data_IF_652845622150
#
_entry.id   IF_652845622150
#
_cell.length_a   1.000
_cell.length_b   1.000
_cell.length_c   1.000
_cell.angle_alpha   90.00
_cell.angle_beta   90.00
_cell.angle_gamma   90.00
#
_symmetry.space_group_name_H-M   'P 1'
#
loop_
_entity.id
_entity.type
_entity.pdbx_description
1 polymer ?
#
# COMPACT_ATOMS: atom_id res chain seq x y z
N UNK A 1 -47.85 10.33 28.18
CA UNK A 1 -47.03 11.55 27.93
C UNK A 1 -45.98 11.61 28.13
N UNK A 2 -44.93 10.93 27.35
CA UNK A 2 -43.30 11.04 27.85
C UNK A 2 -42.68 11.69 26.98
N UNK A 3 -42.75 13.08 27.43
CA UNK A 3 -41.48 14.08 26.52
C UNK A 3 -40.45 13.94 26.09
N UNK A 4 -40.30 13.64 25.10
CA UNK A 4 -38.80 13.68 24.42
C UNK A 4 -37.74 15.11 24.79
N UNK A 5 -36.94 14.91 25.78
CA UNK A 5 -36.03 16.15 25.93
C UNK A 5 -35.08 16.20 24.59
N UNK A 6 -35.23 16.91 24.16
CA UNK A 6 -33.56 17.22 22.76
C UNK A 6 -33.14 17.54 23.59
N UNK A 7 -31.75 17.27 23.32
CA UNK A 7 -30.87 17.82 24.62
C UNK A 7 -30.37 18.92 23.27
N UNK A 8 -30.38 19.67 24.06
CA UNK A 8 -29.64 21.42 23.07
C UNK A 8 -28.30 20.92 22.76
N UNK A 9 -27.93 21.81 21.46
CA UNK A 9 -26.55 21.56 20.76
C UNK A 9 -25.44 22.72 21.65
N UNK A 10 -24.79 21.64 22.34
CA UNK A 10 -23.85 22.21 22.50
C UNK A 10 -22.88 22.97 21.22
N UNK A 11 -22.02 23.75 20.89
CA UNK A 11 -21.59 24.19 19.89
C UNK A 11 -20.69 23.64 19.07
N UNK A 12 -21.23 23.16 18.01
CA UNK A 12 -20.75 21.97 17.37
C UNK A 12 -19.43 22.54 17.44
N UNK A 13 -18.69 21.41 17.68
CA UNK A 13 -17.15 21.20 16.87
C UNK A 13 -17.36 21.37 15.28
N UNK A 14 -16.12 22.09 14.97
CA UNK A 14 -16.43 22.22 13.34
C UNK A 14 -16.09 21.13 12.95
N UNK A 15 -16.65 20.29 11.60
CA UNK A 15 -16.53 19.09 11.00
C UNK A 15 -14.70 18.94 11.14
N UNK A 16 -14.25 17.88 11.29
CA UNK A 16 -12.73 17.28 10.74
C UNK A 16 -12.81 17.87 9.80
N UNK A 17 -11.37 18.34 8.95
CA UNK A 17 -11.60 18.24 7.18
C UNK A 17 -9.99 17.67 7.13
N UNK A 18 -11.06 16.09 6.29
CA UNK A 18 -9.76 15.60 5.66
C UNK A 18 -9.15 15.74 4.15
N UNK A 19 -7.74 16.35 4.03
CA UNK A 19 -7.72 15.85 2.92
C UNK A 19 -6.87 14.72 2.15
N UNK A 20 -7.44 14.58 1.20
CA UNK A 20 -6.80 13.33 0.22
C UNK A 20 -5.93 13.88 -1.09
N UNK A 21 -4.87 13.60 -1.20
CA UNK A 21 -4.34 13.39 -3.10
C UNK A 21 -4.17 12.24 -3.58
N UNK A 22 -4.86 12.52 -4.61
CA UNK A 22 -5.61 11.29 -5.31
C UNK A 22 -6.97 11.39 -5.92
N UNK A 23 -7.62 10.75 -6.97
CA UNK A 23 -8.73 11.00 -7.51
C UNK A 23 -9.33 9.79 -8.02
N UNK A 24 -8.98 9.37 -7.44
CA UNK A 24 -9.68 7.66 -7.85
C UNK A 24 -10.58 6.98 -7.43
N UNK A 25 -11.28 5.66 -7.04
CA UNK A 25 -12.01 4.81 -6.84
C UNK A 25 -12.50 5.24 -5.20
N UNK A 26 -10.67 4.87 -4.26
CA UNK A 26 -10.86 4.56 -3.43
C UNK A 26 -11.27 6.18 -2.48
N UNK A 27 -10.84 7.44 -3.38
CA UNK A 27 -10.85 8.70 -2.27
C UNK A 27 -12.33 9.08 -2.93
N UNK A 28 -12.99 8.46 -3.88
CA UNK A 28 -14.55 8.05 -4.19
C UNK A 28 -14.97 7.57 -2.69
N UNK A 29 -14.79 6.50 -2.41
CA UNK A 29 -15.29 5.60 -1.26
C UNK A 29 -14.98 6.35 0.19
N UNK A 30 -13.90 7.34 -0.25
CA UNK A 30 -13.90 8.10 1.16
C UNK A 30 -14.74 9.08 1.47
N UNK A 31 -15.31 9.50 0.08
CA UNK A 31 -16.07 10.37 0.31
C UNK A 31 -17.75 9.84 1.09
N UNK A 32 -17.77 8.58 0.49
CA UNK A 32 -19.07 7.74 0.77
C UNK A 32 -19.44 7.65 2.60
N UNK A 33 -17.80 6.95 2.83
CA UNK A 33 -17.86 7.02 4.51
C UNK A 33 -17.55 8.33 5.55
N UNK A 34 -17.28 9.39 4.36
CA UNK A 34 -17.15 10.47 5.33
C UNK A 34 -18.21 11.38 5.94
N UNK A 35 -19.52 11.19 4.88
CA UNK A 35 -21.25 11.63 5.09
C UNK A 35 -21.24 11.29 6.45
N UNK A 36 -21.86 9.67 6.46
CA UNK A 36 -22.35 9.79 8.19
C UNK A 36 -21.15 9.84 9.25
N UNK A 37 -20.25 10.24 8.67
CA UNK A 37 -18.75 10.53 10.01
C UNK A 37 -18.75 12.17 10.24
N UNK A 38 -19.62 12.75 9.61
CA UNK A 38 -19.84 13.83 9.95
C UNK A 38 -18.26 14.52 9.45
N UNK A 39 -17.24 14.32 8.78
CA UNK A 39 -16.06 14.78 8.28
C UNK A 39 -16.47 15.74 6.57
N UNK A 40 -15.84 16.45 6.49
CA UNK A 40 -15.34 17.16 5.34
C UNK A 40 -14.24 16.91 4.74
N UNK A 41 -14.39 16.03 3.67
CA UNK A 41 -13.39 15.96 3.04
C UNK A 41 -12.90 16.56 1.55
N UNK A 42 -12.02 16.87 1.35
CA UNK A 42 -10.95 17.74 0.66
C UNK A 42 -10.11 17.04 -0.23
N UNK A 43 -10.52 16.80 -1.44
CA UNK A 43 -9.36 16.32 -2.72
C UNK A 43 -8.75 16.97 -3.37
N UNK A 44 -7.56 16.78 -3.81
CA UNK A 44 -6.60 17.11 -4.97
C UNK A 44 -6.63 16.19 -6.10
N UNK A 45 -7.48 16.14 -7.08
CA UNK A 45 -7.80 15.14 -7.99
C UNK A 45 -7.38 15.29 -9.27
N UNK A 46 -6.58 14.82 -10.03
CA UNK A 46 -6.37 14.25 -11.53
C UNK A 46 -7.38 15.46 -12.61
N UNK A 47 -8.57 14.98 -12.57
CA UNK A 47 -9.28 15.30 -13.31
C UNK A 47 -10.70 15.79 -12.72
N UNK A 48 -11.55 17.26 -12.85
CA UNK A 48 -12.82 17.06 -12.51
C UNK A 48 -13.91 16.21 -12.50
N UNK A 49 -13.82 15.20 -13.88
CA UNK A 49 -14.93 13.88 -14.44
C UNK A 49 -14.20 12.80 -14.10
N UNK A 50 -12.54 12.92 -12.91
CA UNK A 50 -12.18 11.28 -12.63
C UNK A 50 -13.18 11.11 -11.42
N UNK A 51 -13.02 9.80 -11.38
CA UNK A 51 -14.02 9.14 -9.76
C UNK A 51 -14.40 9.77 -8.89
N UNK A 52 -13.05 10.13 -7.96
CA UNK A 52 -13.33 11.46 -7.02
C UNK A 52 -14.14 12.70 -7.22
N UNK A 53 -13.49 13.28 -8.46
CA UNK A 53 -14.03 14.48 -8.89
C UNK A 53 -15.32 14.84 -8.87
N UNK A 54 -16.35 13.84 -9.40
CA UNK A 54 -17.52 13.76 -9.93
C UNK A 54 -18.36 12.94 -8.71
N UNK A 55 -17.36 13.49 -7.49
CA UNK A 55 -18.45 12.54 -5.57
C UNK A 55 -17.89 14.09 -4.72
N UNK A 56 -16.78 14.12 -4.89
CA UNK A 56 -16.39 15.17 -3.92
C UNK A 56 -16.08 16.61 -4.09
N UNK A 57 -17.16 17.03 -3.21
CA UNK A 57 -17.46 18.41 -3.15
C UNK A 57 -16.37 19.37 -3.50
N UNK A 58 -15.45 19.25 -2.44
CA UNK A 58 -14.64 19.71 -2.17
C UNK A 58 -13.21 19.72 -2.76
N UNK A 59 -13.54 19.16 -4.35
CA UNK A 59 -11.73 18.98 -4.74
C UNK A 59 -11.72 19.50 -5.73
N UNK A 60 -10.14 19.82 -5.88
CA UNK A 60 -9.40 20.59 -6.68
C UNK A 60 -8.65 19.77 -7.74
N UNK A 61 -8.70 20.45 -8.87
CA UNK A 61 -7.79 19.61 -9.94
C UNK A 61 -6.34 20.12 -9.76
N UNK A 62 -5.07 19.08 -9.74
CA UNK A 62 -4.01 18.97 -9.81
C UNK A 62 -3.66 17.90 -9.88
N UNK A 63 -1.88 17.82 -10.01
CA UNK A 63 -1.03 16.66 -9.42
C UNK A 63 -0.79 16.48 -8.34
N UNK A 64 -0.89 15.22 -8.17
CA UNK A 64 -0.13 14.52 -7.02
C UNK A 64 1.67 14.84 -6.71
N UNK A 65 2.51 15.13 -7.91
CA UNK A 65 3.92 15.62 -8.13
C UNK A 65 3.93 16.98 -7.26
N UNK A 66 2.46 18.05 -7.87
CA UNK A 66 2.52 19.39 -7.35
C UNK A 66 2.84 20.10 -5.85
N UNK A 67 4.06 20.23 -5.94
CA UNK A 67 4.06 20.63 -4.41
C UNK A 67 3.13 21.58 -3.92
N UNK A 68 3.23 23.11 -4.75
CA UNK A 68 2.17 24.30 -4.55
C UNK A 68 0.85 23.45 -4.53
N UNK A 69 0.01 22.94 -5.71
CA UNK A 69 -0.77 21.86 -5.37
C UNK A 69 -1.62 21.34 -3.86
N UNK A 70 -0.85 20.51 -3.72
CA UNK A 70 -0.20 19.71 -2.25
C UNK A 70 -0.46 20.41 -0.94
N UNK A 71 0.89 21.76 -0.85
CA UNK A 71 1.03 22.52 0.27
C UNK A 71 -0.64 23.52 0.09
N UNK A 72 -1.36 23.55 -1.18
CA UNK A 72 -2.71 24.28 -0.85
C UNK A 72 -3.88 23.84 -0.22
N UNK A 73 -3.71 22.51 -0.82
CA UNK A 73 -4.71 21.44 0.19
C UNK A 73 -4.57 21.32 1.56
N UNK A 74 -2.70 21.12 2.42
CA UNK A 74 -2.62 21.10 3.34
C UNK A 74 -3.12 22.42 4.13
N UNK A 75 -2.96 23.02 3.79
CA UNK A 75 -3.51 24.71 3.99
C UNK A 75 -4.76 24.24 4.79
N UNK A 76 -5.84 23.66 4.25
CA UNK A 76 -7.06 23.57 4.18
C UNK A 76 -7.64 22.40 5.10
N UNK A 77 -6.97 22.01 5.82
CA UNK A 77 -7.08 20.66 6.36
C UNK A 77 -6.86 20.51 7.51
N UNK A 78 -7.61 19.53 8.58
CA UNK A 78 -6.79 19.26 9.76
C UNK A 78 -5.66 17.69 9.59
N UNK A 79 -5.64 16.98 8.99
CA UNK A 79 -5.09 15.98 8.29
C UNK A 79 -5.14 15.79 6.94
N UNK A 80 -3.79 15.45 6.43
CA UNK A 80 -3.47 14.89 4.94
C UNK A 80 -3.61 13.62 5.03
N UNK A 81 -3.99 12.86 3.70
CA UNK A 81 -3.95 11.53 3.50
C UNK A 81 -3.64 11.15 2.03
N UNK A 82 -2.72 9.98 1.58
CA UNK A 82 -3.15 9.81 0.02
C UNK A 82 -4.06 8.41 -0.21
N UNK A 83 -4.50 8.83 -1.42
CA UNK A 83 -4.88 7.29 -2.05
C UNK A 83 -4.29 6.24 -2.43
N UNK A 84 -2.93 6.70 -3.13
CA UNK A 84 -2.18 5.50 -3.56
C UNK A 84 -0.95 6.27 -3.09
N UNK A 85 -0.27 5.16 -3.44
CA UNK A 85 1.53 5.48 -2.81
C UNK A 85 2.85 6.24 -4.03
N UNK A 86 1.98 6.82 -4.93
CA UNK A 86 2.69 7.84 -6.06
C UNK A 86 2.92 8.86 -6.04
N UNK A 87 2.69 9.32 -4.75
CA UNK A 87 3.01 10.65 -4.39
C UNK A 87 4.27 10.86 -4.03
N UNK A 88 5.29 11.98 -4.57
CA UNK A 88 6.86 11.50 -4.32
C UNK A 88 6.81 12.20 -3.32
N UNK A 89 8.13 11.78 -2.29
CA UNK A 89 8.55 12.19 -0.99
C UNK A 89 8.86 13.23 -0.52
N UNK A 90 9.37 14.11 -1.84
CA UNK A 90 9.32 15.35 -1.15
C UNK A 90 8.39 16.71 -1.07
N UNK A 91 7.39 15.92 -1.80
CA UNK A 91 5.93 16.84 -1.73
C UNK A 91 5.26 16.50 -0.66
N UNK A 92 5.62 14.71 0.03
CA UNK A 92 4.82 14.95 1.50
C UNK A 92 5.70 15.63 2.20
N UNK A 93 6.61 15.28 2.43
CA UNK A 93 8.14 16.13 3.38
C UNK A 93 7.48 17.54 3.57
N UNK A 94 6.93 18.11 2.04
CA UNK A 94 6.48 19.45 2.25
C UNK A 94 5.42 19.64 2.92
N UNK A 95 4.35 18.84 2.43
CA UNK A 95 2.80 18.69 3.45
C UNK A 95 2.97 18.76 4.92
N UNK A 96 3.98 17.50 5.42
CA UNK A 96 4.56 17.09 6.94
C UNK A 96 4.50 18.64 7.38
N UNK A 97 5.49 19.64 6.71
CA UNK A 97 5.89 21.29 7.40
C UNK A 97 4.34 21.94 7.91
N UNK A 98 3.09 21.52 7.42
CA UNK A 98 2.22 22.49 7.33
C UNK A 98 1.15 21.67 8.11
N UNK A 99 0.90 20.48 7.77
CA UNK A 99 -0.43 19.22 8.50
C UNK A 99 0.07 18.08 8.70
N UNK A 100 -0.29 17.57 9.59
CA UNK A 100 0.28 16.36 9.75
C UNK A 100 -0.30 15.42 8.70
N UNK A 101 0.35 14.59 7.90
CA UNK A 101 0.56 13.45 6.89
C UNK A 101 0.41 12.35 7.11
N UNK A 102 -0.90 11.56 6.83
CA UNK A 102 -0.88 10.08 7.66
C UNK A 102 -1.53 9.27 6.60
N UNK A 103 -0.60 7.85 6.39
CA UNK A 103 0.69 7.92 6.45
C UNK A 103 1.50 9.20 6.39
N UNK A 104 2.67 9.22 7.03
CA UNK A 104 4.31 10.16 6.39
C UNK A 104 4.96 9.52 5.79
N UNK A 105 5.60 10.66 4.80
CA UNK A 105 6.72 10.01 3.90
C UNK A 105 6.93 8.88 4.45
N UNK A 106 7.98 8.96 5.50
CA UNK A 106 8.70 7.76 6.23
C UNK A 106 8.28 6.56 6.05
N UNK A 107 6.83 6.46 6.30
CA UNK A 107 6.00 5.52 6.54
C UNK A 107 5.99 4.59 5.24
N UNK A 108 5.28 5.58 3.68
CA UNK A 108 4.96 5.63 2.67
C UNK A 108 5.81 5.19 1.67
N UNK A 109 7.69 5.73 2.14
CA UNK A 109 8.48 5.20 1.94
C UNK A 109 8.58 3.55 1.56
N UNK A 110 8.26 2.91 2.76
CA UNK A 110 8.25 1.41 2.55
C UNK A 110 6.81 0.80 1.48
N UNK A 111 6.31 1.45 0.97
CA UNK A 111 5.40 0.94 -0.17
C UNK A 111 5.65 1.10 -1.27
N UNK A 112 6.78 2.23 -1.23
CA UNK A 112 7.33 3.05 -2.56
C UNK A 112 8.42 2.38 -3.29
N UNK A 113 9.13 1.65 -2.29
CA UNK A 113 10.77 1.02 -2.58
C UNK A 113 10.80 -0.82 -1.92
N UNK A 114 10.19 -1.59 -2.68
CA UNK A 114 10.24 -2.77 -2.09
C UNK A 114 11.62 -3.53 -1.76
N UNK A 115 13.04 -2.99 -2.39
CA UNK A 115 14.17 -3.27 -1.66
C UNK A 115 14.08 -2.95 -0.47
N UNK A 116 13.85 -1.50 -0.01
CA UNK A 116 14.11 -1.10 1.39
C UNK A 116 12.81 -1.96 1.91
N UNK A 117 11.59 -1.91 1.85
CA UNK A 117 10.74 -2.98 2.31
C UNK A 117 11.29 -4.14 2.74
N UNK A 118 11.88 -4.94 2.04
CA UNK A 118 12.32 -6.04 2.57
C UNK A 118 13.68 -6.15 3.32
N UNK A 119 14.30 -5.25 2.75
CA UNK A 119 15.45 -5.17 3.66
C UNK A 119 14.90 -4.79 5.41
N UNK A 120 14.19 -4.11 5.37
CA UNK A 120 13.55 -3.71 6.56
C UNK A 120 12.94 -5.21 7.64
N UNK A 121 12.07 -5.93 6.50
CA UNK A 121 11.54 -7.20 6.81
C UNK A 121 12.20 -7.86 7.21
N UNK A 122 13.93 -8.24 7.09
CA UNK A 122 14.47 -8.98 7.41
C UNK A 122 15.07 -8.27 8.70
N UNK A 123 15.25 -7.57 8.84
CA UNK A 123 15.85 -6.80 10.30
C UNK A 123 14.82 -6.79 11.34
N UNK A 124 13.81 -6.38 10.92
CA UNK A 124 12.69 -7.37 11.91
C UNK A 124 12.27 -8.53 11.95
N UNK A 125 12.60 -9.45 11.30
CA UNK A 125 12.46 -10.65 11.05
C UNK A 125 11.00 -11.22 10.83
N UNK A 126 10.67 -10.54 9.98
CA UNK A 126 8.77 -10.56 9.47
C UNK A 126 9.40 -12.02 8.22
N UNK A 127 8.75 -12.93 8.26
CA UNK A 127 8.53 -13.58 7.60
C UNK A 127 7.89 -12.99 6.15
N UNK A 128 9.10 -13.37 5.02
CA UNK A 128 8.62 -12.24 3.62
C UNK A 128 9.45 -14.24 2.50
N UNK A 129 9.26 -14.15 1.30
CA UNK A 129 9.87 -14.88 0.36
C UNK A 129 11.33 -14.80 0.36
N UNK A 130 11.88 -15.57 0.36
CA UNK A 130 13.60 -15.51 -0.09
C UNK A 130 13.78 -14.19 -0.94
N UNK A 131 14.73 -13.78 -1.27
CA UNK A 131 14.84 -12.66 -1.97
C UNK A 131 16.45 -12.35 -2.08
N UNK A 132 16.57 -11.76 -3.56
CA UNK A 132 18.08 -11.01 -3.88
C UNK A 132 17.79 -9.92 -4.43
N UNK A 133 18.67 -8.89 -4.21
CA UNK A 133 18.54 -7.71 -5.06
C UNK A 133 19.92 -8.31 -5.90
N UNK A 134 19.36 -8.01 -7.84
CA UNK A 134 20.02 -8.43 -8.24
C UNK A 134 20.29 -6.94 -9.39
N UNK A 135 21.68 -7.33 -9.62
CA UNK A 135 21.98 -5.77 -10.95
C UNK A 135 22.10 -6.32 -12.39
N UNK A 136 22.09 -7.72 -12.53
CA UNK A 136 22.34 -7.93 -13.93
C UNK A 136 21.81 -9.16 -14.41
N UNK A 137 21.91 -9.73 -15.38
CA UNK A 137 21.29 -10.55 -15.87
C UNK A 137 22.01 -12.19 -15.42
N UNK A 138 22.93 -11.98 -15.22
CA UNK A 138 23.92 -13.08 -14.72
C UNK A 138 23.55 -13.25 -13.28
N UNK A 139 23.83 -12.23 -12.55
CA UNK A 139 23.03 -12.44 -11.17
C UNK A 139 21.99 -13.17 -10.95
N UNK A 140 20.97 -12.88 -11.61
CA UNK A 140 19.48 -12.71 -11.43
C UNK A 140 19.66 -14.38 -12.14
N UNK A 141 20.54 -15.07 -13.14
CA UNK A 141 19.89 -16.43 -13.40
C UNK A 141 20.80 -17.50 -12.27
N UNK A 142 22.08 -17.08 -11.53
CA UNK A 142 22.41 -17.53 -10.44
C UNK A 142 21.60 -17.60 -9.16
N UNK A 143 21.13 -16.96 -9.10
CA UNK A 143 19.94 -16.89 -7.86
C UNK A 143 18.61 -17.53 -8.08
N UNK A 144 18.22 -17.62 -9.50
CA UNK A 144 16.77 -18.14 -10.32
C UNK A 144 17.35 -19.61 -9.86
N UNK A 145 18.82 -19.36 -10.14
CA UNK A 145 19.32 -21.76 -9.89
C UNK A 145 18.88 -21.98 -8.10
N UNK A 146 19.10 -21.13 -7.35
CA UNK A 146 19.49 -21.06 -5.72
C UNK A 146 17.97 -21.26 -5.35
N UNK A 147 16.73 -20.67 -5.91
CA UNK A 147 15.39 -20.91 -6.22
C UNK A 147 15.10 -21.90 -6.04
N UNK A 148 15.82 -23.03 -7.12
CA UNK A 148 14.82 -23.86 -7.67
C UNK A 148 14.32 -24.01 -8.92
N UNK A 149 14.97 -23.22 -9.69
CA UNK A 149 14.77 -23.21 -11.00
C UNK A 149 13.58 -22.10 -11.71
N UNK A 150 12.63 -21.35 -10.50
CA UNK A 150 12.00 -20.08 -11.49
C UNK A 150 12.54 -19.37 -9.89
N UNK A 151 11.69 -18.46 -10.43
CA UNK A 151 11.43 -16.83 -9.68
C UNK A 151 10.83 -15.83 -10.02
N UNK A 152 10.35 -14.83 -8.96
CA UNK A 152 9.62 -13.69 -9.56
C UNK A 152 10.68 -12.23 -9.81
N UNK A 153 10.81 -11.47 -10.68
CA UNK A 153 11.35 -10.66 -10.54
C UNK A 153 10.48 -9.48 -10.77
N UNK A 154 11.08 -8.27 -10.24
CA UNK A 154 9.98 -6.98 -9.80
C UNK A 154 11.26 -5.89 -10.37
N UNK A 155 10.40 -4.95 -10.42
CA UNK A 155 11.13 -3.58 -10.12
C UNK A 155 10.60 -3.03 -8.90
N UNK A 156 12.38 -2.43 -8.27
CA UNK A 156 11.83 -1.96 -6.87
C UNK A 156 10.92 -0.58 -6.85
N UNK A 157 10.46 0.09 -8.09
CA UNK A 157 9.79 1.01 -7.92
C UNK A 157 8.78 1.08 -8.98
N UNK A 158 7.17 1.76 -8.55
CA UNK A 158 6.74 2.15 -9.75
C UNK A 158 5.92 1.09 -10.47
N UNK A 159 5.78 -0.11 -10.16
CA UNK A 159 5.51 -1.64 -10.41
C UNK A 159 4.40 -1.74 -9.64
N UNK A 160 3.09 -1.71 -10.39
CA UNK A 160 1.77 -1.93 -9.95
C UNK A 160 0.73 -2.61 -10.98
N UNK A 161 -0.44 -3.72 -10.57
CA UNK A 161 -1.28 -4.07 -11.70
C UNK A 161 -1.09 -4.83 -12.46
N UNK A 162 0.30 -6.08 -11.48
CA UNK A 162 0.86 -6.69 -12.66
C UNK A 162 2.21 -5.84 -13.56
N UNK A 163 2.00 -4.86 -13.53
CA UNK A 163 3.27 -4.03 -14.20
C UNK A 163 5.13 -4.06 -13.15
N UNK A 164 5.60 -4.38 -13.91
CA UNK A 164 7.30 -4.31 -13.18
C UNK A 164 7.34 -5.83 -13.02
N UNK A 165 6.36 -7.02 -12.63
CA UNK A 165 6.47 -8.00 -12.18
C UNK A 165 6.48 -9.00 -13.67
N UNK A 166 7.75 -9.64 -13.48
CA UNK A 166 7.56 -10.87 -14.27
C UNK A 166 7.92 -12.61 -13.65
N UNK A 167 7.51 -13.73 -13.92
CA UNK A 167 7.99 -14.87 -13.74
C UNK A 167 9.44 -15.04 -14.41
N UNK A 168 10.15 -15.93 -14.26
CA UNK A 168 11.57 -16.09 -15.02
C UNK A 168 11.98 -17.29 -14.69
N UNK A 169 12.44 -17.76 -15.62
CA UNK A 169 12.83 -19.34 -15.38
C UNK A 169 13.99 -19.02 -16.42
N UNK A 170 15.12 -20.75 -16.35
CA UNK A 170 16.06 -21.09 -16.97
C UNK A 170 15.67 -21.72 -18.17
N UNK A 171 16.28 -21.57 -19.61
CA UNK A 171 16.72 -22.33 -20.25
C UNK A 171 17.14 -23.70 -20.39
N UNK A 172 16.99 -24.53 -21.04
CA UNK A 172 18.30 -25.20 -21.54
C UNK A 172 19.84 -25.19 -21.67
N UNK A 173 20.28 -23.97 -21.87
CA UNK A 173 21.05 -23.35 -21.90
C UNK A 173 21.66 -22.80 -20.91
N UNK A 174 20.60 -22.38 -19.34
CA UNK A 174 21.00 -21.87 -18.10
C UNK A 174 20.95 -20.37 -18.64
N UNK A 175 20.09 -19.83 -19.78
CA UNK A 175 19.80 -18.11 -20.02
C UNK A 175 18.48 -18.02 -19.71
N UNK A 176 17.98 -16.80 -18.83
CA UNK A 176 16.64 -16.11 -18.37
C UNK A 176 16.00 -16.37 -19.39
N UNK A 177 14.87 -16.54 -18.88
CA UNK A 177 13.33 -16.80 -19.88
C UNK A 177 12.76 -16.38 -18.83
N UNK A 178 11.33 -14.94 -19.69
CA UNK A 178 10.37 -14.65 -18.84
C UNK A 178 9.38 -14.07 -19.85
N UNK A 179 8.29 -13.22 -19.46
CA UNK A 179 7.25 -12.57 -20.46
C UNK A 179 7.62 -11.01 -19.90
N UNK A 180 7.13 -10.14 -20.44
CA UNK A 180 6.80 -8.92 -20.19
C UNK A 180 8.34 -7.69 -20.56
N UNK A 181 9.80 -8.36 -21.29
CA UNK A 181 10.37 -7.80 -21.84
C UNK A 181 11.32 -7.21 -20.38
N UNK A 182 11.63 -8.24 -19.46
CA UNK A 182 11.71 -7.58 -18.42
C UNK A 182 13.77 -7.64 -18.49
N UNK A 183 14.28 -7.63 -19.73
CA UNK A 183 15.57 -7.35 -20.00
C UNK A 183 15.71 -5.84 -19.94
N UNK A 184 15.42 -5.28 -20.41
CA UNK A 184 15.53 -3.71 -20.57
C UNK A 184 15.67 -3.25 -19.22
N UNK A 185 14.89 -3.82 -17.93
CA UNK A 185 15.08 -3.56 -16.58
C UNK A 185 15.80 -3.12 -16.04
N UNK A 186 16.66 -4.21 -16.37
CA UNK A 186 18.37 -4.11 -15.41
C UNK A 186 19.16 -2.91 -15.93
N UNK A 187 18.54 -2.32 -16.97
CA UNK A 187 19.35 -0.87 -17.60
C UNK A 187 18.96 0.31 -17.01
N UNK A 188 17.05 0.19 -16.70
CA UNK A 188 16.12 1.29 -16.30
C UNK A 188 16.23 1.25 -14.32
N UNK A 189 16.76 0.20 -13.75
CA UNK A 189 17.06 0.54 -12.27
C UNK A 189 18.54 -0.13 -11.90
N UNK A 190 18.79 1.38 -11.57
CA UNK A 190 20.54 1.55 -11.23
C UNK A 190 20.53 0.92 -9.46
N UNK A 191 19.75 0.83 -8.51
CA UNK A 191 19.70 0.14 -7.23
C UNK A 191 19.34 -1.17 -7.68
N UNK A 192 19.57 -1.34 -8.62
CA UNK A 192 19.17 -2.97 -8.72
C UNK A 192 17.71 -3.30 -8.96
N UNK A 193 17.21 -4.64 -9.51
CA UNK A 193 15.88 -5.18 -9.16
C UNK A 193 15.55 -6.09 -8.08
N UNK A 194 14.74 -6.19 -7.72
CA UNK A 194 14.47 -7.76 -6.53
C UNK A 194 13.77 -8.71 -7.65
N UNK A 195 14.69 -9.93 -6.94
CA UNK A 195 14.33 -11.07 -6.85
C UNK A 195 13.80 -11.83 -5.70
N UNK A 196 12.73 -12.44 -6.35
CA UNK A 196 11.92 -13.11 -4.91
C UNK A 196 12.07 -14.73 -5.67
N UNK A 197 12.02 -15.46 -5.03
CA UNK A 197 11.30 -17.11 -4.84
C UNK A 197 10.04 -17.47 -5.09
N UNK A 198 9.32 -17.96 -5.99
CA UNK A 198 8.31 -18.12 -6.41
C UNK A 198 7.44 -18.88 -5.56
N UNK A 199 6.92 -18.42 -4.24
CA UNK A 199 6.02 -19.42 -3.78
C UNK A 199 5.12 -20.01 -4.11
N UNK A 200 5.25 -20.89 -3.94
CA UNK A 200 3.30 -22.23 -4.22
C UNK A 200 2.61 -21.43 -3.00
N UNK A 201 1.47 -20.45 -3.08
CA UNK A 201 0.58 -20.05 -1.97
C UNK A 201 -0.73 -20.69 -2.69
N UNK A 202 -1.66 -21.44 -1.35
CA UNK A 202 -3.56 -21.61 -1.33
C UNK A 202 -4.15 -20.50 -1.49
N UNK A 203 -3.64 -19.05 -0.73
CA UNK A 203 -4.42 -18.29 -1.03
C UNK A 203 -3.35 -16.37 -0.78
N UNK A 204 -3.96 -15.36 -1.43
CA UNK A 204 -3.09 -14.11 -1.32
C UNK A 204 -4.40 -13.44 -0.03
N UNK A 205 -4.24 -13.11 0.64
CA UNK A 205 -4.58 -12.34 2.13
C UNK A 205 -3.87 -10.94 1.94
N UNK A 206 -5.23 -10.05 2.83
CA UNK A 206 -4.48 -8.65 3.23
C UNK A 206 -5.11 -8.13 4.47
N UNK A 207 -4.16 -8.07 5.58
CA UNK A 207 -4.71 -7.70 7.15
C UNK A 207 -4.12 -6.17 7.14
N UNK A 208 -5.19 -4.99 7.10
CA UNK A 208 -5.50 -3.87 7.62
C UNK A 208 -5.56 -3.91 8.64
N UNK A 209 -4.61 -2.81 9.02
CA UNK A 209 -4.24 -1.62 10.17
C UNK A 209 -4.57 -0.08 10.47
N UNK A 210 -5.04 0.14 11.74
CA UNK A 210 -4.65 1.40 11.57
C UNK A 210 -4.55 2.38 12.86
N UNK A 211 -3.73 2.65 13.12
CA UNK A 211 -2.48 3.39 14.45
C UNK A 211 -2.81 4.70 14.57
N UNK A 212 -3.19 5.05 15.54
CA UNK A 212 -3.13 6.24 16.18
C UNK A 212 -1.46 6.91 16.37
N UNK A 213 -1.49 8.19 16.63
CA UNK A 213 -0.45 8.58 17.08
C UNK A 213 -0.09 8.66 18.93
N UNK A 214 -0.95 8.12 19.38
CA UNK A 214 -0.56 7.90 20.93
C UNK A 214 0.06 5.94 20.86
N UNK A 215 0.08 5.57 19.27
CA UNK A 215 0.35 3.86 19.12
C UNK A 215 -0.80 3.20 19.69
N UNK A 216 -1.88 3.44 20.12
CA UNK A 216 -2.84 2.38 20.03
C UNK A 216 -3.34 1.90 18.76
N UNK A 217 -3.41 0.49 18.28
CA UNK A 217 -4.00 -0.05 17.20
C UNK A 217 -5.46 -0.59 16.98
N UNK A 218 -5.87 -0.56 15.74
CA UNK A 218 -6.87 -1.39 15.87
C UNK A 218 -7.38 -2.25 14.54
N UNK A 219 -7.15 -3.67 14.20
CA UNK A 219 -6.97 -4.22 13.52
C UNK A 219 -8.61 -4.98 12.33
N UNK A 220 -8.97 -4.79 11.21
CA UNK A 220 -9.58 -5.21 10.62
C UNK A 220 -10.27 -6.63 10.52
N UNK A 221 -11.09 -7.71 10.35
CA UNK A 221 -10.25 -8.66 10.08
C UNK A 221 -9.93 -9.03 9.14
N UNK A 222 -8.85 -10.45 8.34
CA UNK A 222 -8.22 -10.45 6.95
C UNK A 222 -8.90 -10.62 6.73
N UNK A 223 -8.90 -9.97 4.88
CA UNK A 223 -9.71 -10.45 3.75
C UNK A 223 -8.87 -11.37 3.15
N UNK A 224 -9.32 -11.90 1.77
CA UNK A 224 -8.44 -13.00 1.08
C UNK A 224 -9.37 -11.86 -0.16
N UNK A 225 -7.74 -11.57 -1.30
CA UNK A 225 -7.86 -11.18 -2.44
C UNK A 225 -7.69 -11.99 -3.79
N UNK A 226 -8.81 -12.22 -4.44
CA UNK A 226 -8.45 -12.99 -5.63
C UNK A 226 -7.95 -11.96 -6.75
N UNK A 227 -6.60 -12.78 -6.79
CA UNK A 227 -6.07 -11.40 -8.33
C UNK A 227 -5.89 -12.48 -9.96
N UNK A 228 -6.46 -11.74 -10.90
CA UNK A 228 -5.89 -12.21 -12.34
C UNK A 228 -5.57 -11.34 -12.99
N UNK A 229 -4.38 -11.90 -13.48
CA UNK A 229 -3.07 -10.97 -14.06
C UNK A 229 -2.58 -9.83 -13.57
N UNK A 230 -2.01 -9.84 -12.39
CA UNK A 230 -2.18 -9.00 -10.91
C UNK A 230 -2.70 -7.66 -10.99
N UNK A 231 -4.04 -8.29 -11.22
CA UNK A 231 -5.30 -6.87 -10.94
C UNK A 231 -6.21 -7.72 -10.11
N UNK A 232 -6.30 -6.97 -8.57
CA UNK A 232 -7.37 -7.52 -7.29
C UNK A 232 -8.68 -7.73 -8.05
N UNK A 233 -9.28 -8.76 -8.51
CA UNK A 233 -10.74 -8.58 -8.60
C UNK A 233 -11.77 -8.63 -8.26
N UNK A 234 -11.36 -9.43 -6.97
CA UNK A 234 -12.44 -9.80 -6.03
C UNK A 234 -11.72 -9.74 -4.08
N UNK A 235 -12.93 -9.32 -3.42
CA UNK A 235 -11.92 -9.10 -2.35
C UNK A 235 -13.19 -9.81 -0.82
N UNK A 236 -12.63 -11.02 -0.37
CA UNK A 236 -13.61 -11.78 0.41
C UNK A 236 -13.26 -11.41 1.73
N UNK A 237 -14.52 -10.78 2.77
CA UNK A 237 -14.02 -10.58 4.13
C UNK A 237 -15.12 -11.41 5.24
N UNK A 238 -14.78 -12.06 6.06
CA UNK A 238 -13.63 -12.35 5.94
C UNK A 238 -12.51 -13.36 5.37
N UNK A 239 -11.69 -13.50 5.15
CA UNK A 239 -10.48 -14.73 4.77
C UNK A 239 -11.16 -15.98 5.21
N UNK A 240 -11.62 -16.36 3.83
CA UNK A 240 -11.58 -18.25 4.13
C UNK A 240 -10.13 -18.89 4.66
N UNK A 241 -9.71 -19.03 5.64
CA UNK A 241 -8.60 -19.18 6.57
C UNK A 241 -8.73 -19.73 7.77
N UNK A 242 -7.53 -20.92 7.86
CA UNK A 242 -7.59 -21.31 9.53
C UNK A 242 -7.61 -20.32 10.51
N UNK A 243 -7.72 -20.03 11.33
CA UNK A 243 -7.93 -19.37 12.98
C UNK A 243 -6.33 -18.69 13.19
N UNK A 244 -5.75 -19.95 12.94
CA UNK A 244 -4.41 -19.55 13.22
C UNK A 244 -3.29 -18.49 12.43
N UNK A 245 -3.79 -19.03 11.33
CA UNK A 245 -3.45 -18.44 9.94
C UNK A 245 -4.37 -16.82 9.93
N UNK A 246 -5.30 -16.25 10.37
CA UNK A 246 -5.62 -14.66 10.45
C UNK A 246 -4.64 -14.36 11.51
N UNK A 247 -4.93 -14.97 12.86
CA UNK A 247 -4.14 -14.58 14.36
C UNK A 247 -2.83 -14.12 14.02
N UNK A 248 -1.83 -15.06 12.55
CA UNK A 248 0.07 -14.85 12.48
C UNK A 248 -0.73 -13.17 11.33
N UNK A 249 -1.21 -13.29 10.64
CA UNK A 249 -1.20 -12.10 9.97
C UNK A 249 -1.67 -11.25 10.79
N UNK A 250 -2.59 -10.94 11.25
CA UNK A 250 -2.53 -9.30 11.99
C UNK A 250 -1.56 -9.16 13.37
N UNK A 251 -0.53 -10.07 13.69
CA UNK A 251 0.42 -10.35 14.74
C UNK A 251 1.53 -9.61 13.89
N UNK A 252 1.61 -10.22 12.15
CA UNK A 252 2.68 -9.16 11.30
C UNK A 252 2.03 -7.90 11.16
N UNK A 253 1.26 -7.44 10.75
CA UNK A 253 0.66 -6.29 10.53
C UNK A 253 1.15 -5.13 11.34
N UNK A 254 0.22 -5.37 12.87
CA UNK A 254 0.37 -4.57 13.89
C UNK A 254 1.86 -4.23 14.36
N UNK A 255 2.97 -6.02 14.23
CA UNK A 255 4.24 -5.53 14.33
C UNK A 255 5.33 -4.57 13.36
N UNK A 256 4.37 -4.64 11.77
CA UNK A 256 5.05 -3.86 11.30
C UNK A 256 4.82 -2.43 11.01
N UNK A 257 3.25 -2.22 11.32
CA UNK A 257 2.67 -0.81 11.68
C UNK A 257 3.62 -0.13 13.01
N UNK A 258 3.81 -0.79 14.13
CA UNK A 258 4.45 -0.65 15.49
C UNK A 258 5.86 0.05 14.58
N UNK A 259 6.61 -1.07 13.93
CA UNK A 259 7.99 -1.30 14.01
C UNK A 259 8.42 0.06 12.84
N UNK A 260 7.64 0.52 12.01
CA UNK A 260 7.66 1.63 10.66
C UNK A 260 6.93 2.28 11.66
N UNK A 261 6.47 2.79 12.40
CA UNK A 261 5.80 4.03 12.82
C UNK A 261 5.04 4.97 12.34
N UNK A 262 4.08 3.79 11.62
CA UNK A 262 2.72 4.07 10.95
C UNK A 262 2.29 4.87 11.79
N UNK A 263 0.93 5.98 11.46
CA UNK A 263 0.21 6.35 11.99
C UNK A 263 -0.66 7.27 10.67
N UNK A 264 -2.10 6.13 10.82
CA UNK A 264 -3.11 6.08 9.63
C UNK A 264 -3.77 5.07 9.48
N UNK A 265 -3.64 4.22 8.19
CA UNK A 265 -4.42 2.59 7.63
C UNK A 265 -2.79 2.11 6.89
N UNK A 266 -2.87 1.58 7.39
CA UNK A 266 -1.97 0.21 6.50
C UNK A 266 -2.64 -1.04 6.29
N UNK A 267 -2.52 -1.01 5.14
CA UNK A 267 -2.66 -2.72 4.55
C UNK A 267 -1.28 -3.46 3.98
N UNK A 268 -1.41 -4.90 4.97
CA UNK A 268 0.13 -5.40 4.68
C UNK A 268 -0.78 -6.53 3.95
N UNK A 269 -0.28 -6.85 2.50
CA UNK A 269 -0.75 -8.20 1.75
C UNK A 269 0.32 -8.92 1.96
N UNK A 270 -0.29 -10.91 1.86
CA UNK A 270 0.11 -11.51 2.51
C UNK A 270 0.07 -12.42 1.54
N UNK A 271 0.95 -14.23 1.14
CA UNK A 271 0.66 -15.09 0.82
C UNK A 271 0.42 -15.96 1.88
N UNK A 272 -0.55 -17.08 1.67
CA UNK A 272 -0.74 -17.97 2.94
C UNK A 272 0.13 -19.24 1.75
N UNK A 273 1.46 -20.15 2.46
CA UNK A 273 1.95 -21.04 2.03
C UNK A 273 1.90 -22.34 3.11
N UNK A 274 1.72 -23.22 2.66
CA UNK A 274 1.16 -24.31 3.69
C UNK A 274 1.07 -23.61 5.32
N UNK A 275 1.59 -23.68 6.41
CA UNK A 275 1.07 -22.86 7.52
C UNK A 275 1.78 -21.83 7.64
N UNK A 276 2.53 -20.92 6.83
CA UNK A 276 3.27 -19.78 6.45
C UNK A 276 2.45 -18.93 6.58
N UNK A 277 2.83 -18.07 7.11
CA UNK A 277 2.40 -16.41 6.39
C UNK A 277 3.47 -15.49 5.99
N UNK A 278 3.71 -15.23 4.98
CA UNK A 278 4.69 -14.10 4.11
C UNK A 278 4.39 -13.18 3.47
N UNK A 279 4.58 -11.87 4.14
CA UNK A 279 4.52 -10.26 3.54
C UNK A 279 4.92 -10.33 2.27
N UNK A 280 3.81 -10.47 1.21
CA UNK A 280 4.21 -9.69 0.09
C UNK A 280 4.60 -8.44 -0.19
N UNK A 281 3.51 -7.62 0.07
CA UNK A 281 4.01 -6.00 -0.23
C UNK A 281 3.58 -5.09 0.77
N UNK A 282 3.25 -3.50 0.81
CA UNK A 282 2.74 -3.15 1.72
C UNK A 282 2.29 -1.87 0.91
N UNK A 283 0.99 -1.67 1.56
CA UNK A 283 0.41 -0.38 0.93
C UNK A 283 -0.85 0.90 1.56
#
# INVERSE_FOLDING_TARGET
MTGHRVVGTGAAEAAPRVGVVGGGQLARMMQEAAIPLGIDLRALVEAADGSAGQAVPHSRVGQASDVGAVEDLARQVDVLTVEHEHVPDAVLRSAERIVPVRPGAHALAFAQDKLGMRRRMDELGVPCPRWRRVEDAAQCAAAVREFGGQAVLKTPRDGYDGKGVAVVDLDGRGRLRGAGGFQSWFADAPDGLLLEERVGFSSEIAQLVARRPSGQIASWCAVETIQRRGVCLETVAPATVEPAVADEARRIAERVAESLDVVGVLAVEMFVAEDRVLVNELA
#
